data_IF_918486864813
#
_entry.id   IF_918486864813
#
_cell.length_a   1.000
_cell.length_b   1.000
_cell.length_c   1.000
_cell.angle_alpha   90.00
_cell.angle_beta   90.00
_cell.angle_gamma   90.00
#
_symmetry.space_group_name_H-M   'P 1'
#
loop_
_entity.id
_entity.type
_entity.pdbx_description
1 polymer ?
#
# COMPACT_ATOMS: atom_id res chain seq x y z
N UNK A 1 -31.29 7.14 -42.71
CA UNK A 1 -30.86 7.46 -41.30
C UNK A 1 -30.72 7.27 -39.93
N UNK A 2 -29.85 6.96 -39.32
CA UNK A 2 -29.73 6.32 -38.02
C UNK A 2 -28.42 6.38 -37.62
N UNK A 3 -28.00 7.51 -36.65
CA UNK A 3 -27.01 8.19 -36.05
C UNK A 3 -26.86 7.07 -35.13
N UNK A 4 -25.68 6.08 -34.73
CA UNK A 4 -24.81 5.67 -33.80
C UNK A 4 -24.19 6.62 -33.00
N UNK A 5 -25.00 7.36 -31.87
CA UNK A 5 -24.80 7.64 -31.01
C UNK A 5 -23.30 6.80 -29.99
N UNK A 6 -22.18 7.41 -30.22
CA UNK A 6 -20.99 6.64 -29.73
C UNK A 6 -20.60 7.30 -28.14
N UNK A 7 -21.15 6.89 -26.96
CA UNK A 7 -21.09 7.48 -25.74
C UNK A 7 -20.01 7.14 -25.86
N UNK A 8 -19.12 8.09 -25.80
CA UNK A 8 -17.32 8.36 -25.19
C UNK A 8 -17.21 8.36 -23.97
N UNK A 9 -17.39 6.99 -23.34
CA UNK A 9 -16.91 6.95 -21.61
C UNK A 9 -15.24 7.37 -21.56
N UNK A 10 -15.59 8.80 -21.41
CA UNK A 10 -14.03 9.27 -20.63
C UNK A 10 -13.86 8.77 -19.55
N UNK A 11 -13.41 7.21 -19.76
CA UNK A 11 -12.88 6.70 -17.88
C UNK A 11 -11.73 7.58 -17.13
N UNK A 12 -12.60 8.41 -16.34
CA UNK A 12 -12.03 8.87 -15.11
C UNK A 12 -10.95 7.84 -14.46
N UNK A 13 -9.82 8.11 -14.50
CA UNK A 13 -9.20 7.17 -13.36
C UNK A 13 -10.16 7.60 -11.50
N UNK A 14 -9.92 6.67 -10.97
CA UNK A 14 -10.12 6.91 -9.47
C UNK A 14 -8.77 7.51 -8.92
N UNK A 15 -8.97 8.75 -8.77
CA UNK A 15 -7.88 9.70 -8.00
C UNK A 15 -8.09 9.73 -5.95
N UNK A 16 -7.17 9.55 -5.60
CA UNK A 16 -6.86 9.49 -4.37
C UNK A 16 -5.90 10.26 -3.52
N UNK A 17 -6.30 10.99 -2.47
CA UNK A 17 -5.02 11.46 -1.79
C UNK A 17 -4.45 10.58 -0.89
N UNK A 18 -3.03 10.55 -0.47
CA UNK A 18 -2.09 9.93 -0.37
C UNK A 18 -0.90 10.87 0.65
N UNK A 19 -0.69 10.30 1.94
CA UNK A 19 -0.01 11.11 2.28
C UNK A 19 1.77 10.59 2.54
N UNK A 20 2.92 10.71 2.52
CA UNK A 20 4.15 10.52 2.33
C UNK A 20 4.69 11.78 3.63
N UNK A 21 5.10 10.84 4.89
CA UNK A 21 6.07 11.24 5.82
C UNK A 21 7.26 10.93 5.57
N UNK A 22 8.14 12.23 5.86
CA UNK A 22 9.53 12.08 5.51
C UNK A 22 10.35 13.17 6.62
N UNK A 23 11.68 13.08 7.10
CA UNK A 23 12.26 13.92 8.04
C UNK A 23 12.99 14.87 6.94
N UNK A 24 13.07 16.24 7.30
CA UNK A 24 14.49 16.78 6.82
C UNK A 24 15.03 17.19 7.23
N UNK A 25 16.53 17.76 6.80
CA UNK A 25 17.51 17.84 7.21
C UNK A 25 17.05 19.86 7.90
N UNK A 26 16.92 20.59 9.04
CA UNK A 26 16.85 21.53 9.29
C UNK A 26 17.44 23.00 8.43
N UNK A 27 18.82 22.49 8.34
CA UNK A 27 19.33 23.78 6.92
C UNK A 27 19.01 23.31 6.10
N UNK A 28 18.72 22.30 5.32
CA UNK A 28 18.34 22.44 4.16
C UNK A 28 16.50 22.48 3.46
N UNK A 29 15.90 22.13 5.21
CA UNK A 29 14.40 22.14 4.72
C UNK A 29 13.41 22.74 3.57
N UNK A 30 13.87 24.04 3.42
CA UNK A 30 12.81 25.09 3.05
C UNK A 30 13.48 24.80 1.43
N UNK A 31 15.06 24.57 1.11
CA UNK A 31 15.25 24.41 -0.20
C UNK A 31 14.64 22.92 -0.39
N UNK A 32 14.96 21.90 0.23
CA UNK A 32 14.10 20.50 -0.05
C UNK A 32 12.68 20.76 -0.40
N UNK A 33 11.84 21.73 0.50
CA UNK A 33 10.51 21.97 0.11
C UNK A 33 10.48 22.31 -1.23
N UNK A 34 10.96 23.40 -1.42
CA UNK A 34 11.09 24.33 -2.90
C UNK A 34 11.15 23.31 -4.17
N UNK A 35 12.23 22.17 -4.02
CA UNK A 35 12.34 21.68 -4.46
C UNK A 35 11.53 20.29 -5.03
N UNK A 36 10.63 19.77 -4.03
CA UNK A 36 9.95 19.12 -4.35
C UNK A 36 8.18 19.76 -4.51
N UNK A 37 8.23 20.83 -4.69
CA UNK A 37 7.25 21.71 -5.20
C UNK A 37 7.51 21.79 -6.52
N UNK A 38 8.99 22.13 -7.03
CA UNK A 38 9.15 22.49 -8.75
C UNK A 38 9.75 21.07 -9.36
N UNK A 39 10.11 20.18 -8.90
CA UNK A 39 10.57 19.16 -9.41
C UNK A 39 10.03 17.73 -9.29
N UNK A 40 8.36 17.54 -8.25
CA UNK A 40 8.11 16.59 -7.52
C UNK A 40 8.62 15.90 -6.54
N UNK A 41 8.54 14.67 -6.18
CA UNK A 41 9.21 13.59 -5.76
C UNK A 41 10.68 12.59 -6.59
N UNK A 42 11.44 12.87 -5.97
CA UNK A 42 12.54 12.23 -6.82
C UNK A 42 13.53 10.96 -6.19
N UNK A 43 13.22 10.00 -6.76
CA UNK A 43 13.98 9.29 -6.15
C UNK A 43 15.32 8.97 -5.70
N UNK A 44 16.00 9.70 -6.20
CA UNK A 44 17.53 10.39 -5.60
C UNK A 44 17.69 10.48 -4.18
N UNK A 45 16.76 11.14 -3.28
CA UNK A 45 17.15 11.04 -1.63
C UNK A 45 16.52 9.94 -0.86
N UNK A 46 15.29 8.81 -1.59
CA UNK A 46 15.07 7.42 -1.13
C UNK A 46 16.06 6.68 -0.13
N UNK A 47 16.49 6.44 1.02
CA UNK A 47 17.29 5.86 1.84
C UNK A 47 17.23 4.13 1.04
N UNK A 48 16.37 3.63 0.66
CA UNK A 48 16.47 2.75 0.27
C UNK A 48 15.79 2.44 -1.12
N UNK A 49 16.80 2.01 -1.90
CA UNK A 49 16.92 2.24 -2.94
C UNK A 49 15.78 0.73 -3.82
N UNK A 50 14.74 1.03 -3.18
CA UNK A 50 13.12 -0.02 -3.20
C UNK A 50 12.30 -0.21 -4.71
N UNK A 51 12.13 -0.91 -5.34
CA UNK A 51 11.73 -1.12 -6.41
C UNK A 51 10.12 -1.91 -5.98
N UNK A 52 9.71 -1.50 -7.06
CA UNK A 52 8.30 -2.52 -7.76
C UNK A 52 8.34 -2.69 -9.01
N UNK A 53 7.50 -3.57 -8.40
CA UNK A 53 6.80 -4.02 -10.16
C UNK A 53 5.89 -3.22 -11.23
N UNK A 54 5.42 -2.79 -12.29
CA UNK A 54 4.33 -2.07 -12.43
C UNK A 54 2.74 -2.32 -12.56
N UNK A 55 2.29 -1.59 -11.42
CA UNK A 55 1.06 -2.12 -11.10
C UNK A 55 -0.01 -2.91 -11.88
N UNK A 56 0.18 -1.92 -13.23
CA UNK A 56 -0.52 -2.07 -14.31
C UNK A 56 -0.23 -3.33 -14.72
N UNK A 57 1.04 -3.62 -15.45
CA UNK A 57 1.47 -4.41 -15.77
C UNK A 57 1.21 -6.07 -15.11
N UNK A 58 1.16 -5.97 -13.83
CA UNK A 58 0.72 -6.62 -12.44
C UNK A 58 -0.72 -7.35 -12.90
N UNK A 59 -1.18 -6.26 -12.78
CA UNK A 59 -3.01 -6.40 -13.04
C UNK A 59 -3.31 -7.30 -14.42
N UNK A 60 -2.63 -6.74 -15.05
CA UNK A 60 -2.74 -7.34 -16.31
C UNK A 60 -3.01 -8.13 -16.66
N UNK A 61 -1.54 -8.58 -16.07
CA UNK A 61 -1.23 -10.40 -15.89
C UNK A 61 -1.54 -11.23 -15.00
N UNK A 62 -2.39 -11.06 -14.15
CA UNK A 62 -2.63 -11.30 -12.89
C UNK A 62 -3.96 -12.67 -13.23
N UNK A 63 -4.79 -12.99 -14.26
CA UNK A 63 -5.34 -13.70 -14.67
C UNK A 63 -4.53 -15.05 -15.28
N UNK A 64 -3.34 -15.01 -15.83
CA UNK A 64 -2.51 -15.54 -16.54
C UNK A 64 -1.75 -16.57 -15.33
N UNK A 65 -1.69 -15.34 -14.27
CA UNK A 65 -0.17 -15.93 -13.26
C UNK A 65 -0.47 -16.77 -12.24
N UNK A 66 -1.89 -16.18 -11.54
CA UNK A 66 -2.69 -16.81 -10.65
C UNK A 66 -2.81 -18.29 -10.83
N UNK A 67 -3.12 -18.86 -11.87
CA UNK A 67 -3.58 -20.23 -12.62
C UNK A 67 -1.66 -20.75 -11.76
N UNK A 68 -0.89 -20.13 -11.18
CA UNK A 68 0.48 -21.01 -11.12
C UNK A 68 0.69 -20.18 -9.71
N UNK A 69 0.05 -20.47 -8.56
CA UNK A 69 0.37 -19.20 -7.36
C UNK A 69 1.73 -19.44 -6.66
N UNK A 70 2.46 -20.44 -7.26
CA UNK A 70 4.36 -20.74 -6.57
C UNK A 70 4.70 -20.40 -7.73
N UNK A 71 4.63 -19.87 -8.47
CA UNK A 71 5.03 -19.01 -9.49
C UNK A 71 4.97 -17.50 -9.58
N UNK A 72 3.83 -16.81 -9.12
CA UNK A 72 3.38 -15.66 -9.13
C UNK A 72 4.92 -14.85 -8.89
N UNK A 73 5.39 -14.78 -7.39
CA UNK A 73 6.58 -14.09 -7.21
C UNK A 73 7.86 -14.15 -7.89
N UNK A 74 8.02 -15.06 -8.64
CA UNK A 74 9.04 -14.98 -9.76
C UNK A 74 9.01 -14.36 -11.01
N UNK A 75 7.48 -14.74 -11.13
CA UNK A 75 6.34 -13.83 -12.34
C UNK A 75 6.62 -12.32 -12.31
N UNK A 76 6.15 -11.84 -11.22
CA UNK A 76 6.22 -10.46 -10.69
C UNK A 76 7.47 -10.15 -10.32
N UNK A 77 8.61 -10.68 -9.86
CA UNK A 77 9.77 -9.73 -9.87
C UNK A 77 10.33 -9.63 -11.10
N UNK A 78 10.29 -10.77 -12.22
CA UNK A 78 10.80 -10.38 -13.69
C UNK A 78 10.15 -9.14 -14.46
N UNK A 79 9.34 -8.78 -14.17
CA UNK A 79 8.44 -7.39 -14.66
C UNK A 79 9.60 -6.21 -14.50
N UNK A 80 9.24 -5.22 -15.27
CA UNK A 80 10.31 -4.18 -15.47
C UNK A 80 9.81 -3.61 -14.14
N UNK A 81 10.71 -3.60 -13.55
CA UNK A 81 10.93 -2.92 -11.77
C UNK A 81 10.92 -1.40 -11.66
N UNK A 82 10.78 -0.16 -11.35
CA UNK A 82 10.58 0.82 -11.52
C UNK A 82 11.20 1.33 -9.60
N UNK A 83 11.78 2.20 -9.41
CA UNK A 83 11.76 2.95 -8.13
C UNK A 83 10.21 3.44 -7.30
N UNK A 84 10.53 2.96 -5.80
CA UNK A 84 9.10 3.31 -5.70
C UNK A 84 9.07 4.11 -3.89
N UNK A 85 8.03 4.79 -4.04
CA UNK A 85 7.66 5.40 -2.81
C UNK A 85 6.83 4.47 -1.27
N UNK A 86 6.70 5.06 -0.10
CA UNK A 86 5.56 4.96 0.85
C UNK A 86 4.88 5.92 1.19
N UNK A 87 3.58 5.53 1.18
CA UNK A 87 2.97 6.44 2.00
C UNK A 87 1.85 6.06 2.24
N UNK A 88 0.50 6.57 3.40
CA UNK A 88 -0.36 6.29 3.84
C UNK A 88 -1.27 6.70 2.83
N UNK A 89 -2.64 6.46 3.30
CA UNK A 89 -4.06 7.11 3.40
C UNK A 89 -4.62 8.25 3.78
N UNK A 90 -3.66 8.47 5.04
CA UNK A 90 -3.78 9.75 6.34
C UNK A 90 -2.52 10.15 6.85
N UNK A 91 -2.87 11.36 6.25
CA UNK A 91 -1.87 12.37 7.83
C UNK A 91 -1.03 11.95 8.73
N UNK A 92 -2.06 11.77 9.88
CA UNK A 92 -1.66 11.28 10.90
C UNK A 92 -0.74 10.23 10.87
N UNK A 93 -1.02 9.08 9.99
CA UNK A 93 0.05 7.97 10.10
C UNK A 93 1.12 7.93 8.99
N UNK A 94 1.26 8.81 8.20
CA UNK A 94 2.07 9.61 7.99
C UNK A 94 3.33 10.36 8.67
N UNK A 95 2.48 11.34 8.95
CA UNK A 95 3.16 12.15 10.57
C UNK A 95 4.10 11.13 11.35
N UNK A 96 3.30 9.88 11.93
CA UNK A 96 4.34 9.36 12.81
C UNK A 96 5.47 8.42 12.39
N UNK A 97 5.65 8.08 10.51
CA UNK A 97 6.61 8.12 10.27
C UNK A 97 7.51 8.77 9.93
N UNK A 98 7.48 10.17 9.61
CA UNK A 98 7.96 11.81 9.50
C UNK A 98 8.68 11.55 11.09
N UNK A 99 8.29 11.57 11.91
CA UNK A 99 8.68 12.03 13.31
C UNK A 99 9.65 10.45 13.76
N UNK A 100 9.65 9.63 13.63
CA UNK A 100 10.67 8.43 13.96
C UNK A 100 12.44 9.06 14.03
N UNK A 101 12.60 10.08 12.98
CA UNK A 101 14.27 10.06 12.85
C UNK A 101 14.00 11.87 13.32
N UNK A 102 15.37 12.05 13.92
CA UNK A 102 15.91 13.42 14.24
C UNK A 102 15.79 14.17 13.05
N UNK A 103 15.17 15.26 12.78
CA UNK A 103 14.97 16.60 12.09
C UNK A 103 13.68 17.24 12.00
N UNK A 104 13.57 18.03 10.75
CA UNK A 104 12.16 18.15 10.86
C UNK A 104 11.07 17.56 9.86
N UNK A 105 10.27 17.02 10.47
CA UNK A 105 9.12 16.49 10.33
C UNK A 105 8.28 17.10 9.26
N UNK A 106 7.81 16.32 8.17
CA UNK A 106 6.79 16.86 6.88
C UNK A 106 6.35 16.06 6.41
N UNK A 107 5.27 16.49 5.64
CA UNK A 107 4.19 15.48 5.12
C UNK A 107 3.89 16.03 4.21
N UNK A 108 4.00 15.13 2.73
CA UNK A 108 3.46 15.92 1.58
C UNK A 108 2.32 14.74 1.25
N UNK A 109 1.52 15.75 0.84
CA UNK A 109 -0.62 15.47 0.23
C UNK A 109 -0.13 15.50 -1.10
N UNK A 110 -0.35 13.39 -1.75
CA UNK A 110 -0.31 13.66 -3.22
C UNK A 110 -1.39 13.17 -3.27
N UNK A 111 -1.76 13.59 -4.89
CA UNK A 111 -3.01 12.82 -5.13
C UNK A 111 -2.53 11.69 -6.71
N UNK A 112 -3.53 10.55 -6.91
CA UNK A 112 -2.97 10.03 -7.43
C UNK A 112 -3.70 8.65 -8.03
N UNK A 113 -3.96 8.41 -9.10
CA UNK A 113 -5.00 7.22 -9.76
C UNK A 113 -4.47 6.11 -8.57
N UNK A 114 -5.49 5.56 -8.20
CA UNK A 114 -5.52 4.62 -7.80
C UNK A 114 -4.84 2.92 -8.41
N UNK A 115 -4.87 3.00 -9.53
CA UNK A 115 -4.52 2.39 -10.55
C UNK A 115 -2.94 2.30 -10.36
N UNK A 116 -1.78 3.43 -9.98
CA UNK A 116 -0.38 3.65 -9.99
C UNK A 116 -0.14 3.28 -8.51
N UNK A 117 -0.91 2.59 -7.69
CA UNK A 117 -0.48 2.16 -6.45
C UNK A 117 -0.52 1.03 -6.44
N UNK A 118 0.12 -0.01 -5.41
CA UNK A 118 -0.19 -1.27 -4.70
C UNK A 118 -0.25 -0.97 -2.88
N UNK A 119 -0.71 -2.00 -2.06
CA UNK A 119 -0.56 -1.94 -0.79
C UNK A 119 0.85 -2.69 -0.14
N UNK A 120 1.33 -1.48 0.40
CA UNK A 120 3.08 -2.45 1.39
C UNK A 120 2.05 -3.31 2.29
N UNK A 121 2.26 -4.39 1.87
CA UNK A 121 1.59 -5.74 2.21
C UNK A 121 2.72 -5.81 3.47
N UNK A 122 3.59 -5.38 4.02
CA UNK A 122 5.35 -6.35 4.47
C UNK A 122 4.95 -6.07 5.63
N UNK A 123 4.53 -4.81 6.37
CA UNK A 123 4.10 -5.00 7.77
C UNK A 123 3.03 -5.92 8.61
N UNK A 124 1.95 -6.45 7.61
CA UNK A 124 0.67 -7.10 8.00
C UNK A 124 0.58 -8.51 6.99
N UNK A 125 -0.10 -7.78 6.28
CA UNK A 125 -0.67 -8.79 5.05
C UNK A 125 -0.12 -9.94 4.78
N UNK A 126 1.87 -9.91 4.02
CA UNK A 126 2.14 -10.96 3.83
C UNK A 126 2.52 -12.35 4.76
N UNK A 127 2.48 -11.45 6.09
CA UNK A 127 2.70 -12.42 7.30
C UNK A 127 1.32 -12.89 8.05
N UNK A 128 0.22 -12.27 7.36
CA UNK A 128 -1.57 -12.86 7.71
C UNK A 128 -1.52 -13.96 6.49
N UNK A 129 -1.16 -13.80 5.17
CA UNK A 129 -1.21 -15.20 4.34
C UNK A 129 0.06 -15.56 4.44
N UNK A 130 1.09 -15.70 4.92
CA UNK A 130 1.70 -16.77 5.31
C UNK A 130 1.71 -17.83 6.32
N UNK A 131 1.46 -16.95 7.59
CA UNK A 131 1.06 -17.97 9.00
C UNK A 131 0.07 -17.56 9.34
N UNK A 132 -1.20 -17.54 8.78
CA UNK A 132 -2.91 -17.74 9.29
C UNK A 132 -2.50 -19.07 9.97
N UNK A 133 -2.49 -20.30 9.66
CA UNK A 133 -2.38 -21.12 10.55
C UNK A 133 -1.49 -21.46 11.55
N UNK A 134 -0.83 -21.43 11.97
CA UNK A 134 0.83 -21.28 12.78
C UNK A 134 -0.11 -21.50 14.30
N UNK A 135 -1.18 -21.17 14.61
CA UNK A 135 -2.42 -21.27 15.48
C UNK A 135 -2.66 -22.61 15.87
N UNK A 136 -3.99 -22.50 14.79
CA UNK A 136 -4.76 -23.69 14.39
C UNK A 136 -5.62 -23.39 13.37
N UNK A 137 -6.35 -24.42 12.50
CA UNK A 137 -6.96 -24.02 11.55
C UNK A 137 -8.35 -23.46 11.77
N UNK A 138 -9.06 -23.71 13.41
CA UNK A 138 -10.08 -23.40 13.33
C UNK A 138 -10.36 -21.76 13.76
N UNK A 139 -9.21 -20.52 13.91
CA UNK A 139 -9.75 -18.84 14.07
C UNK A 139 -9.59 -19.08 12.20
N UNK A 140 -9.45 -19.74 10.98
CA UNK A 140 -9.64 -19.26 9.42
C UNK A 140 -10.92 -18.18 9.65
N UNK A 141 -12.37 -18.43 9.98
CA UNK A 141 -13.18 -17.45 9.91
C UNK A 141 -12.81 -16.25 10.55
N UNK A 142 -12.65 -16.11 11.61
CA UNK A 142 -11.77 -14.47 12.26
C UNK A 142 -10.89 -13.90 11.57
N UNK A 143 -9.62 -14.82 10.84
CA UNK A 143 -8.53 -14.02 9.86
C UNK A 143 -9.30 -13.35 8.74
N UNK A 144 -10.43 -14.14 7.87
CA UNK A 144 -11.17 -13.67 6.81
C UNK A 144 -12.33 -12.75 7.29
N UNK A 145 -13.08 -12.28 8.21
CA UNK A 145 -13.75 -10.86 8.85
C UNK A 145 -12.51 -10.17 9.07
N UNK A 146 -11.55 -10.18 9.42
CA UNK A 146 -10.83 -9.30 10.24
C UNK A 146 -10.12 -8.44 8.42
N UNK A 147 -9.65 -9.57 7.49
CA UNK A 147 -9.15 -9.09 5.88
C UNK A 147 -10.49 -8.34 5.12
N UNK A 148 -11.31 -9.21 5.20
CA UNK A 148 -12.71 -8.37 5.11
C UNK A 148 -12.84 -7.14 5.13
N UNK A 149 -12.75 -6.81 6.66
CA UNK A 149 -12.79 -5.51 7.34
C UNK A 149 -11.96 -4.06 6.79
N UNK A 150 -10.43 -4.74 6.80
CA UNK A 150 -9.50 -3.94 6.47
C UNK A 150 -9.35 -3.89 5.12
N UNK A 151 -9.07 -5.28 4.16
CA UNK A 151 -8.67 -4.94 2.82
C UNK A 151 -9.89 -5.23 1.69
N UNK A 152 -10.88 -5.11 2.52
CA UNK A 152 -12.35 -5.42 2.08
C UNK A 152 -12.17 -7.55 1.20
N UNK A 153 -13.80 -7.12 0.46
CA UNK A 153 -14.23 -8.53 -0.32
C UNK A 153 -12.92 -9.53 -1.42
N UNK A 154 -12.46 -8.78 -1.85
CA UNK A 154 -11.34 -8.72 -2.81
C UNK A 154 -10.17 -9.93 -2.25
N UNK A 155 -10.16 -9.03 -1.44
CA UNK A 155 -8.80 -9.58 -0.55
C UNK A 155 -8.74 -11.02 0.37
N UNK A 156 -10.21 -10.96 0.70
CA UNK A 156 -10.58 -12.29 1.18
C UNK A 156 -10.88 -13.84 0.20
N UNK A 157 -11.02 -13.36 -1.50
CA UNK A 157 -10.97 -14.00 -2.16
C UNK A 157 -9.65 -14.40 -2.48
N UNK A 158 -8.72 -13.48 -2.62
CA UNK A 158 -7.67 -14.02 -2.46
C UNK A 158 -6.55 -14.77 -1.14
N UNK A 159 -7.29 -14.86 -0.50
CA UNK A 159 -7.11 -15.43 1.15
C UNK A 159 -7.67 -16.62 1.17
N UNK A 160 -8.25 -16.97 0.31
CA UNK A 160 -9.40 -18.09 0.55
C UNK A 160 -8.79 -19.48 -0.35
N UNK A 161 -8.15 -18.43 -1.34
CA UNK A 161 -7.01 -19.22 -2.39
C UNK A 161 -6.19 -19.33 -1.71
N UNK A 162 -5.56 -18.62 -0.46
CA UNK A 162 -4.04 -18.96 0.05
C UNK A 162 -3.87 -19.99 1.14
N UNK A 163 -5.27 -19.98 1.74
CA UNK A 163 -5.66 -20.55 2.74
C UNK A 163 -6.13 -22.55 2.51
N UNK A 164 -6.35 -22.68 0.99
CA UNK A 164 -6.64 -23.79 0.93
C UNK A 164 -5.20 -24.41 0.32
N UNK A 165 -3.60 -23.86 0.35
CA UNK A 165 -2.60 -24.13 -0.25
C UNK A 165 -1.89 -24.46 0.76
N UNK A 166 -0.76 -25.52 0.84
CA UNK A 166 0.31 -25.89 1.89
C UNK A 166 1.58 -25.33 1.84
N UNK A 167 1.90 -25.11 0.35
CA UNK A 167 2.97 -24.04 -0.03
C UNK A 167 2.92 -22.33 0.46
N UNK A 168 4.17 -22.50 0.92
CA UNK A 168 4.11 -20.93 1.47
C UNK A 168 4.64 -19.89 0.10
N UNK A 169 5.13 -20.55 -0.54
CA UNK A 169 5.30 -19.33 -1.68
C UNK A 169 3.90 -19.44 -2.66
N UNK A 170 3.07 -20.33 -2.77
CA UNK A 170 1.74 -20.09 -3.30
C UNK A 170 1.61 -19.21 -2.40
N UNK A 171 1.26 -19.17 -1.21
CA UNK A 171 0.36 -18.08 -0.54
C UNK A 171 0.85 -16.79 -0.30
N UNK A 172 2.59 -16.83 -0.64
CA UNK A 172 2.78 -15.66 -0.59
C UNK A 172 2.65 -15.06 -1.74
N UNK A 173 2.33 -15.71 -3.00
CA UNK A 173 2.40 -15.19 -4.46
C UNK A 173 0.83 -14.93 -4.67
N UNK A 174 -0.09 -15.65 -3.94
CA UNK A 174 -1.46 -15.01 -3.93
C UNK A 174 -1.45 -13.82 -3.49
N UNK A 175 -0.87 -13.40 -1.94
CA UNK A 175 -0.50 -12.01 -1.50
C UNK A 175 0.03 -11.02 -2.43
N UNK A 176 1.03 -11.56 -2.91
CA UNK A 176 1.41 -10.29 -4.06
C UNK A 176 0.22 -10.15 -4.63
N UNK A 177 -0.45 -11.01 -5.41
CA UNK A 177 -1.76 -10.60 -6.48
C UNK A 177 -2.91 -9.62 -5.74
N UNK A 178 -3.32 -9.95 -4.46
CA UNK A 178 -3.72 -9.04 -3.94
C UNK A 178 -3.49 -7.83 -3.14
N UNK A 179 -2.37 -7.64 -2.93
CA UNK A 179 -1.53 -5.94 -2.85
C UNK A 179 -2.04 -5.24 -4.44
N UNK A 180 -2.01 -5.37 -5.00
CA UNK A 180 -2.48 -5.55 -6.45
C UNK A 180 -3.66 -4.92 -6.98
N UNK A 181 -4.57 -6.08 -5.92
CA UNK A 181 -6.26 -6.10 -6.79
C UNK A 181 -6.54 -4.41 -6.53
N UNK A 182 -7.67 -3.96 -7.57
CA UNK A 182 -7.90 -2.47 -7.09
C UNK A 182 -9.01 -2.22 -5.99
N UNK A 183 -10.02 -3.12 -6.22
CA UNK A 183 -10.75 -3.39 -5.09
C UNK A 183 -10.77 -3.43 -3.68
N UNK A 184 -9.31 -4.17 -3.69
CA UNK A 184 -8.38 -4.08 -1.71
C UNK A 184 -7.76 -3.16 -1.80
N UNK A 185 -6.93 -2.01 -2.60
CA UNK A 185 -6.38 -0.90 -2.77
C UNK A 185 -7.90 0.28 -1.77
N UNK A 186 -8.70 0.20 -2.76
CA UNK A 186 -10.02 0.81 -2.55
C UNK A 186 -10.19 0.98 -1.15
N UNK A 187 -10.51 -0.33 -0.52
CA UNK A 187 -10.95 -1.33 0.80
C UNK A 187 -9.84 -0.82 1.37
N UNK A 188 -8.87 -0.58 1.28
CA UNK A 188 -7.83 -0.56 2.27
C UNK A 188 -7.15 0.93 2.77
N UNK A 189 -7.52 1.95 1.08
CA UNK A 189 -7.84 3.46 1.51
C UNK A 189 -8.54 3.83 1.90
N UNK A 190 -9.65 3.17 1.96
CA UNK A 190 -10.59 3.87 3.22
C UNK A 190 -10.60 3.21 4.36
N UNK A 191 -9.85 2.15 5.20
CA UNK A 191 -9.77 1.36 6.50
C UNK A 191 -9.52 2.42 7.22
N UNK A 192 -10.02 2.57 8.20
CA UNK A 192 -10.31 3.90 9.56
C UNK A 192 -9.35 2.45 10.56
N UNK A 193 -9.85 1.13 10.37
CA UNK A 193 -8.98 0.30 11.76
C UNK A 193 -7.53 0.43 11.77
N UNK A 194 -7.00 0.95 12.67
CA UNK A 194 -5.59 0.30 13.65
C UNK A 194 -4.64 -0.68 12.97
N UNK A 195 -4.25 -0.71 12.70
CA UNK A 195 -3.14 -2.16 12.41
C UNK A 195 -1.72 -1.97 13.10
N UNK A 196 -1.37 -3.08 14.53
CA UNK A 196 -0.05 -3.46 15.25
C UNK A 196 0.31 -4.36 13.96
N UNK A 197 1.44 -4.10 13.31
CA UNK A 197 2.03 -4.82 12.42
C UNK A 197 3.09 -5.04 13.30
N UNK A 198 4.56 -5.71 12.03
CA UNK A 198 5.47 -5.46 12.49
C UNK A 198 6.36 -5.18 13.38
N UNK A 199 7.00 -5.37 14.45
CA UNK A 199 7.73 -4.29 15.09
C UNK A 199 6.65 -3.51 15.92
N UNK A 200 5.62 -3.81 16.23
CA UNK A 200 4.54 -2.81 16.70
C UNK A 200 4.41 -1.63 15.86
N UNK A 201 5.27 -1.35 14.94
CA UNK A 201 4.31 -0.19 14.23
C UNK A 201 2.85 -0.09 13.86
N UNK A 202 2.67 0.71 13.86
CA UNK A 202 1.31 1.50 14.16
C UNK A 202 0.45 2.29 12.97
N UNK A 203 -0.12 1.87 12.04
CA UNK A 203 -1.08 2.25 11.15
C UNK A 203 -2.21 2.14 10.84
N UNK A 204 -3.07 2.58 9.53
CA UNK A 204 -4.29 2.03 9.30
C UNK A 204 -3.95 1.82 7.76
N UNK A 205 -3.05 2.29 7.15
CA UNK A 205 -2.42 1.81 5.73
C UNK A 205 -1.33 2.43 5.60
N UNK A 206 -0.63 1.92 4.36
CA UNK A 206 0.46 1.76 3.89
C UNK A 206 0.12 1.32 2.30
N UNK A 207 1.39 1.88 1.76
CA UNK A 207 1.25 2.39 0.30
C UNK A 207 2.28 1.80 -0.35
N UNK A 208 2.89 1.15 -1.44
CA UNK A 208 3.90 1.62 -2.81
C UNK A 208 3.54 2.64 -3.31
N UNK A 209 3.83 3.35 -4.15
CA UNK A 209 3.76 4.59 -4.80
C UNK A 209 4.79 4.20 -5.75
N UNK A 210 4.31 5.02 -7.09
CA UNK A 210 5.77 5.63 -7.93
C UNK A 210 6.79 6.57 -7.12
N UNK A 211 8.05 6.35 -7.07
CA UNK A 211 8.95 6.75 -6.30
C UNK A 211 9.26 8.33 -6.93
N UNK A 212 8.77 8.67 -8.53
CA UNK A 212 8.58 9.49 -9.10
C UNK A 212 7.00 10.25 -9.34
N UNK A 213 7.26 10.69 -8.32
CA UNK A 213 5.35 11.63 -8.36
C UNK A 213 5.36 13.40 -9.06
N UNK A 214 4.75 13.71 -10.01
CA UNK A 214 4.70 14.84 -11.30
C UNK A 214 4.24 16.05 -9.72
N UNK A 215 5.02 17.31 -10.19
CA UNK A 215 5.05 18.42 -9.49
C UNK A 215 3.23 18.55 -9.15
N UNK A 216 2.25 18.12 -10.14
CA UNK A 216 1.16 18.92 -10.49
C UNK A 216 0.40 17.79 -9.19
N UNK A 217 1.02 16.67 -8.98
CA UNK A 217 0.21 15.70 -8.21
C UNK A 217 0.33 16.20 -6.76
N UNK A 218 1.41 17.24 -5.89
CA UNK A 218 1.78 17.24 -4.65
C UNK A 218 0.58 18.76 -4.63
N UNK A 219 0.06 18.46 -3.62
CA UNK A 219 -0.89 19.28 -2.62
C UNK A 219 -0.78 20.28 -2.16
N UNK A 220 0.39 19.72 -1.42
CA UNK A 220 0.95 20.07 -0.15
C UNK A 220 1.95 19.76 0.57
N UNK A 221 2.88 20.25 1.23
CA UNK A 221 4.21 19.91 1.68
C UNK A 221 4.42 21.03 3.65
N UNK A 222 3.49 20.01 4.07
CA UNK A 222 3.65 20.83 5.64
C UNK A 222 4.23 20.29 6.53
N UNK A 223 4.60 20.86 7.68
CA UNK A 223 5.36 20.66 8.76
C UNK A 223 4.49 20.01 9.50
N UNK A 224 4.80 18.97 9.97
CA UNK A 224 4.15 17.94 11.18
C UNK A 224 4.00 18.93 12.49
N UNK A 225 2.43 19.20 12.74
CA UNK A 225 2.72 20.52 14.13
C UNK A 225 2.00 19.85 14.97
N UNK A 226 1.84 20.03 16.29
CA UNK A 226 1.09 19.55 17.60
C UNK A 226 1.22 17.55 17.64
N UNK A 227 0.59 17.37 18.46
CA UNK A 227 -0.07 16.10 18.89
C UNK A 227 -0.34 15.41 17.84
N UNK A 228 0.12 14.05 17.40
CA UNK A 228 -0.21 13.27 16.40
C UNK A 228 -1.84 11.65 16.63
N UNK A 229 -2.64 11.95 16.12
CA UNK A 229 -3.62 11.26 16.83
C UNK A 229 -2.89 9.43 16.39
N UNK A 230 -3.83 8.77 17.20
CA UNK A 230 -3.48 7.69 17.13
C UNK A 230 -5.21 6.67 16.42
N UNK A 231 -4.96 6.35 15.96
CA UNK A 231 -6.05 4.81 15.80
C UNK A 231 -6.69 4.68 16.82
N UNK A 232 -8.17 4.48 16.89
CA UNK A 232 -8.86 4.13 17.89
C UNK A 232 -9.30 2.79 18.73
N UNK A 233 -8.87 2.24 17.18
CA UNK A 233 -9.08 0.65 17.30
C UNK A 233 -8.10 0.18 16.62
N UNK A 234 -7.61 -0.94 17.52
CA UNK A 234 -6.11 -2.14 16.92
C UNK A 234 -6.34 -3.28 17.11
N UNK A 235 -6.16 -3.83 15.26
CA UNK A 235 -5.67 -4.99 15.24
C UNK A 235 -4.02 -5.13 15.35
N UNK A 236 -4.02 -6.54 16.22
CA UNK A 236 -2.94 -6.74 16.79
C UNK A 236 -2.30 -7.89 15.58
N UNK A 237 -1.04 -7.94 14.74
CA UNK A 237 -0.80 -9.04 13.95
C UNK A 237 -0.36 -10.39 14.66
N UNK A 238 0.72 -10.13 16.03
CA UNK A 238 0.85 -11.40 16.34
C UNK A 238 -0.57 -11.98 17.38
N UNK A 239 -1.48 -11.44 17.86
CA UNK A 239 -2.52 -11.71 18.53
C UNK A 239 -3.43 -13.10 17.24
N UNK A 240 -3.61 -12.46 15.76
CA UNK A 240 -3.53 -12.88 14.94
C UNK A 240 -3.23 -14.03 14.01
N UNK A 241 -1.70 -14.27 14.23
CA UNK A 241 -0.95 -15.72 13.67
C UNK A 241 -0.82 -16.67 15.00
N UNK A 242 -0.60 -15.94 16.08
CA UNK A 242 0.32 -16.97 17.44
C UNK A 242 -0.68 -17.28 18.42
N UNK A 243 -0.45 -18.45 18.88
CA UNK A 243 -1.26 -19.51 19.83
C UNK A 243 -1.17 -18.48 21.09
#
# INVERSE_FOLDING_TARGET
>A
MAANHAVGITSGKDMATFYRGITLDPATAAADKAAIWETGLLATKAFWGNTRSSPEEVRRLTPQIAAAPSKVRETIRALPQEPMTYACAYFDDAARYATRKEGLPVVITIDLPLEEVAIDGKDFLYTVFQLWDRRDRQHLPEVREILGRIFGAATVAWFDRAASNTDTMARIGLCDLAVHDLAAITAHHANEIGLAGRYGTLFRSAFDLPAKVDPTAILAVDNVAGPISTPKRKINLHSLISA
#
